data_IF_401357184699
#
_entry.id   IF_401357184699
#
_cell.length_a   1.000
_cell.length_b   1.000
_cell.length_c   1.000
_cell.angle_alpha   90.00
_cell.angle_beta   90.00
_cell.angle_gamma   90.00
#
_symmetry.space_group_name_H-M   'P 1'
#
loop_
_entity.id
_entity.type
_entity.pdbx_description
1 polymer ?
#
# COMPACT_ATOMS: atom_id res chain seq x y z
N UNK A 1 -22.83 -10.44 -34.01
CA UNK A 1 -21.44 -10.06 -33.81
C UNK A 1 -22.20 -8.64 -33.81
N UNK A 2 -21.95 -8.19 -32.50
CA UNK A 2 -22.00 -6.82 -31.95
C UNK A 2 -20.67 -6.17 -32.10
N UNK A 3 -20.32 -5.27 -33.43
CA UNK A 3 -19.28 -4.32 -33.68
C UNK A 3 -18.81 -3.73 -32.44
N UNK A 4 -17.71 -4.27 -31.47
CA UNK A 4 -17.28 -3.35 -30.29
C UNK A 4 -16.76 -2.37 -31.14
N UNK A 5 -17.16 -0.93 -30.98
CA UNK A 5 -17.12 0.59 -31.91
C UNK A 5 -16.14 1.35 -30.21
N UNK A 6 -15.10 1.50 -30.92
CA UNK A 6 -14.28 2.84 -30.09
C UNK A 6 -14.92 4.18 -30.40
N UNK A 7 -15.49 4.66 -29.01
CA UNK A 7 -16.04 6.02 -28.86
C UNK A 7 -14.80 6.68 -28.18
N UNK A 8 -14.95 7.64 -28.59
CA UNK A 8 -13.99 9.28 -27.91
C UNK A 8 -14.68 9.70 -26.81
N UNK A 9 -14.35 9.71 -25.58
CA UNK A 9 -14.69 10.42 -24.62
C UNK A 9 -13.69 10.97 -23.48
N UNK A 10 -14.38 12.21 -22.40
CA UNK A 10 -13.36 12.65 -21.72
C UNK A 10 -13.86 12.99 -20.43
N UNK A 11 -13.23 11.21 -19.19
CA UNK A 11 -13.79 11.24 -18.01
C UNK A 11 -13.12 12.41 -17.05
N UNK A 12 -13.78 12.87 -16.36
CA UNK A 12 -12.85 13.76 -15.20
C UNK A 12 -11.90 13.46 -14.42
N UNK A 13 -11.95 11.67 -14.01
CA UNK A 13 -11.61 11.09 -13.24
C UNK A 13 -10.75 9.55 -13.84
N UNK A 14 -9.65 8.97 -13.69
CA UNK A 14 -8.87 8.11 -15.05
C UNK A 14 -8.95 6.84 -13.56
N UNK A 15 -9.64 6.28 -12.79
CA UNK A 15 -9.79 5.60 -11.66
C UNK A 15 -10.23 4.06 -12.46
N UNK A 16 -9.03 3.82 -13.21
CA UNK A 16 -9.51 1.79 -13.51
C UNK A 16 -9.19 0.66 -13.12
N UNK A 17 -8.97 1.27 -11.56
CA UNK A 17 -8.93 0.21 -10.80
C UNK A 17 -7.56 0.12 -10.10
N UNK A 18 -7.64 0.39 -8.86
CA UNK A 18 -6.61 0.43 -7.89
C UNK A 18 -6.75 0.03 -6.71
N UNK A 19 -5.61 -1.09 -5.89
CA UNK A 19 -5.67 -1.37 -4.44
C UNK A 19 -6.05 0.33 -3.48
N UNK A 20 -7.48 0.00 -2.68
CA UNK A 20 -7.34 1.09 -1.64
C UNK A 20 -6.16 1.07 -0.56
N UNK A 21 -5.89 1.87 0.10
CA UNK A 21 -4.65 2.17 0.80
C UNK A 21 -5.32 2.93 1.84
N UNK A 22 -5.25 2.32 2.95
CA UNK A 22 -5.01 3.50 4.53
C UNK A 22 -3.57 3.45 5.07
N UNK A 23 -3.41 4.91 4.93
CA UNK A 23 -1.69 5.87 5.35
C UNK A 23 -2.01 6.13 6.66
N UNK A 24 -1.37 5.48 7.62
CA UNK A 24 -1.28 6.09 9.05
C UNK A 24 0.08 7.24 9.03
N UNK A 25 -0.16 7.88 9.58
CA UNK A 25 1.20 9.30 9.87
C UNK A 25 0.64 10.19 11.09
N UNK A 26 1.76 10.52 11.45
CA UNK A 26 2.08 11.35 12.89
C UNK A 26 1.71 12.55 13.02
N UNK A 27 0.76 12.95 13.96
CA UNK A 27 0.43 14.65 13.82
C UNK A 27 1.86 15.41 14.77
N UNK A 28 1.74 16.65 14.92
CA UNK A 28 2.65 17.13 15.58
C UNK A 28 2.53 16.84 16.94
N UNK A 29 1.21 16.81 17.73
CA UNK A 29 0.96 16.44 18.61
C UNK A 29 1.13 14.90 19.38
N UNK A 30 2.25 14.19 18.50
CA UNK A 30 2.34 12.70 18.78
C UNK A 30 1.03 11.72 18.41
N UNK A 31 -0.14 12.37 18.31
CA UNK A 31 -1.31 11.27 17.83
C UNK A 31 -1.07 10.83 16.56
N UNK A 32 -2.17 9.42 16.01
CA UNK A 32 -2.15 9.23 14.74
C UNK A 32 -2.97 9.41 14.04
N UNK A 33 -2.61 9.93 12.60
CA UNK A 33 -3.63 10.64 11.20
C UNK A 33 -4.07 9.12 10.49
N UNK A 34 -5.25 8.97 10.44
CA UNK A 34 -5.22 8.07 9.15
C UNK A 34 -6.14 8.63 8.15
N UNK A 35 -5.74 7.98 6.83
CA UNK A 35 -6.90 8.54 5.49
C UNK A 35 -6.55 7.56 4.24
N UNK A 36 -8.04 7.53 4.01
CA UNK A 36 -7.85 6.48 2.71
C UNK A 36 -7.24 7.28 1.19
N UNK A 37 -6.42 6.13 0.26
CA UNK A 37 -6.11 6.74 -0.90
C UNK A 37 -6.50 5.55 -1.77
N UNK A 38 -6.54 5.82 -3.23
CA UNK A 38 -6.36 5.27 -4.18
C UNK A 38 -5.19 5.42 -5.32
N UNK A 39 -4.10 5.82 -4.89
CA UNK A 39 -2.87 6.42 -6.17
C UNK A 39 -1.68 5.87 -5.43
N UNK A 40 -1.85 4.64 -5.76
CA UNK A 40 -0.66 3.87 -5.09
C UNK A 40 -0.24 2.82 -5.78
N UNK A 41 1.09 2.62 -6.67
CA UNK A 41 1.62 1.76 -6.84
C UNK A 41 3.05 1.38 -6.63
N UNK A 42 3.84 -0.17 -6.83
CA UNK A 42 4.95 -0.77 -6.26
C UNK A 42 5.57 -0.69 -7.68
N UNK A 43 7.12 -0.51 -7.60
CA UNK A 43 8.11 -1.62 -7.93
C UNK A 43 9.02 -1.60 -7.15
N UNK A 44 9.90 -2.70 -6.92
CA UNK A 44 10.52 -3.26 -5.23
C UNK A 44 10.29 -2.95 -4.67
N UNK A 45 10.98 -2.51 -3.22
CA UNK A 45 10.40 -1.71 -2.09
C UNK A 45 10.14 -0.26 -2.14
N UNK A 46 10.25 0.42 -3.62
CA UNK A 46 9.56 1.80 -3.78
C UNK A 46 7.74 1.49 -3.93
N UNK A 47 7.57 2.39 -3.28
CA UNK A 47 5.99 3.04 -3.18
C UNK A 47 5.81 3.86 -3.53
N UNK A 48 5.54 4.45 -4.67
CA UNK A 48 4.69 5.84 -5.25
C UNK A 48 3.43 6.78 -4.97
N UNK A 49 3.16 7.05 -4.40
CA UNK A 49 1.93 8.04 -3.58
C UNK A 49 1.52 9.39 -4.46
N UNK A 50 0.57 9.52 -5.08
CA UNK A 50 -0.43 10.48 -5.34
C UNK A 50 -1.23 11.14 -4.22
N UNK A 51 -1.07 12.43 -3.66
CA UNK A 51 -1.44 12.70 -2.72
C UNK A 51 -1.60 14.50 -2.63
N UNK A 52 -3.14 14.96 -2.49
CA UNK A 52 -3.46 16.08 -2.13
C UNK A 52 -1.74 17.02 -1.60
N UNK A 53 -1.41 18.43 -1.80
CA UNK A 53 -0.52 18.82 -1.27
C UNK A 53 -0.97 19.46 0.53
N UNK A 54 -2.44 19.91 0.61
CA UNK A 54 -2.74 20.26 1.72
C UNK A 54 -3.31 19.69 2.46
N UNK A 55 -3.09 18.16 2.24
CA UNK A 55 -3.44 17.11 3.49
C UNK A 55 -2.94 17.01 4.26
N UNK A 56 -3.56 16.33 5.90
CA UNK A 56 -2.54 16.22 6.87
C UNK A 56 -1.36 15.17 6.75
N UNK A 57 -2.17 14.44 5.80
CA UNK A 57 -1.22 12.89 6.16
C UNK A 57 -0.05 13.75 4.73
N UNK A 58 -0.21 14.55 3.91
CA UNK A 58 1.32 14.95 3.07
C UNK A 58 1.76 15.61 3.96
N UNK A 59 1.38 16.76 4.97
CA UNK A 59 2.14 17.06 5.46
C UNK A 59 2.89 16.62 6.76
N UNK A 60 1.83 15.60 7.41
CA UNK A 60 2.67 14.56 7.86
C UNK A 60 3.87 13.62 7.44
N UNK A 61 3.84 13.32 6.31
CA UNK A 61 4.66 12.09 5.90
C UNK A 61 5.96 13.32 5.37
N UNK A 62 5.88 14.53 4.95
CA UNK A 62 7.16 15.30 4.49
C UNK A 62 7.32 16.28 5.81
N UNK A 63 7.12 16.69 6.87
CA UNK A 63 7.77 16.76 8.41
C UNK A 63 8.31 15.58 9.26
N UNK A 64 7.67 14.21 8.71
CA UNK A 64 8.33 13.02 9.64
C UNK A 64 9.24 12.32 8.66
N UNK A 65 9.04 12.31 7.71
CA UNK A 65 9.63 11.11 6.80
C UNK A 65 9.22 9.77 7.00
N UNK A 66 8.01 9.90 7.89
CA UNK A 66 7.72 7.96 7.90
C UNK A 66 5.83 8.13 7.85
N UNK A 67 5.34 7.05 7.57
CA UNK A 67 3.92 6.95 7.57
C UNK A 67 4.39 5.06 7.77
N UNK A 68 2.70 4.56 7.54
CA UNK A 68 2.68 3.35 7.15
C UNK A 68 1.52 3.02 5.93
N UNK A 69 1.43 1.86 5.05
CA UNK A 69 0.46 2.00 3.90
C UNK A 69 0.04 0.54 4.84
N UNK A 70 -1.21 0.74 5.04
CA UNK A 70 -2.02 -0.41 5.14
C UNK A 70 -3.45 -1.19 4.14
N UNK A 71 -3.27 -2.08 3.66
CA UNK A 71 -4.14 -2.33 2.94
C UNK A 71 -5.09 -3.31 3.67
N UNK A 72 -6.82 -2.38 3.11
CA UNK A 72 -7.78 -3.19 3.58
C UNK A 72 -8.23 -4.37 2.51
N UNK A 73 -8.80 -5.07 2.95
CA UNK A 73 -9.31 -6.25 2.52
C UNK A 73 -10.58 -6.13 1.81
N UNK A 74 -11.27 -6.81 0.77
CA UNK A 74 -12.66 -6.65 0.42
C UNK A 74 -13.60 -6.43 1.81
N UNK A 75 -13.60 -6.97 2.59
CA UNK A 75 -14.76 -6.90 3.44
C UNK A 75 -14.58 -5.91 4.38
N UNK A 76 -13.91 -5.05 4.42
CA UNK A 76 -13.36 -3.68 5.35
C UNK A 76 -14.25 -2.55 4.32
N UNK A 77 -15.36 -2.87 3.22
CA UNK A 77 -15.44 -1.78 2.34
C UNK A 77 -16.35 -0.92 3.10
N UNK A 78 -17.35 -1.41 4.29
CA UNK A 78 -18.22 -0.84 4.73
C UNK A 78 -18.08 -0.03 6.00
N UNK A 79 -17.20 0.60 6.15
CA UNK A 79 -16.80 1.38 7.16
C UNK A 79 -16.09 2.89 7.13
N UNK A 80 -16.41 3.41 5.67
CA UNK A 80 -16.37 4.44 5.23
C UNK A 80 -17.26 5.82 5.72
N UNK A 81 -16.29 6.82 6.65
CA UNK A 81 -17.25 7.91 6.81
C UNK A 81 -16.14 8.76 7.30
N UNK A 82 -16.64 10.51 6.59
CA UNK A 82 -15.71 11.49 7.16
C UNK A 82 -15.53 11.93 8.57
N UNK A 83 -14.41 12.08 8.93
CA UNK A 83 -14.64 12.61 10.39
C UNK A 83 -13.25 13.38 10.29
N UNK A 84 -13.60 14.01 11.56
CA UNK A 84 -12.09 14.71 12.08
C UNK A 84 -11.31 13.86 13.14
N UNK A 85 -11.81 13.06 14.25
CA UNK A 85 -11.45 12.16 14.84
C UNK A 85 -11.61 10.60 13.97
N UNK A 86 -10.85 10.21 13.09
CA UNK A 86 -10.85 9.37 12.65
C UNK A 86 -11.04 8.13 12.93
N UNK A 87 -10.21 7.88 13.82
CA UNK A 87 -9.89 6.72 14.78
C UNK A 87 -10.76 5.87 15.64
N UNK A 88 -11.63 7.33 16.33
CA UNK A 88 -12.55 6.64 17.49
C UNK A 88 -13.78 6.41 16.36
N UNK A 89 -14.40 6.70 15.21
CA UNK A 89 -15.40 6.18 14.46
C UNK A 89 -14.96 5.27 13.56
N UNK A 90 -13.72 5.00 12.87
CA UNK A 90 -13.44 4.09 12.18
C UNK A 90 -13.92 2.32 12.63
N UNK A 91 -13.76 2.34 13.96
CA UNK A 91 -13.76 1.02 14.71
C UNK A 91 -12.24 0.53 14.45
N UNK A 92 -11.30 0.93 13.73
CA UNK A 92 -10.01 0.34 13.63
C UNK A 92 -8.95 0.84 14.67
N UNK A 93 -8.08 -0.02 15.27
CA UNK A 93 -7.34 -0.46 16.31
C UNK A 93 -5.80 0.02 15.77
N UNK A 94 -4.96 0.97 16.40
CA UNK A 94 -3.70 1.51 16.40
C UNK A 94 -2.96 0.13 17.17
N UNK A 95 -2.04 -0.55 16.04
CA UNK A 95 -1.11 -2.00 16.50
C UNK A 95 0.36 -0.70 15.97
N UNK A 96 0.92 -0.82 16.86
CA UNK A 96 2.79 -0.26 17.28
C UNK A 96 3.23 -0.86 16.20
N UNK A 97 4.37 -0.03 15.27
CA UNK A 97 4.63 -0.46 14.36
C UNK A 97 6.60 -0.69 14.87
N UNK A 98 7.25 -1.35 14.24
CA UNK A 98 8.85 -1.55 14.92
C UNK A 98 9.71 -0.33 14.27
N UNK A 99 9.44 0.13 13.16
CA UNK A 99 10.97 0.49 12.66
C UNK A 99 10.52 2.49 12.53
N UNK A 100 8.94 2.41 12.40
CA UNK A 100 8.26 4.04 12.13
C UNK A 100 7.36 4.33 12.97
N UNK A 101 7.26 5.72 13.77
CA UNK A 101 6.62 6.04 14.51
C UNK A 101 5.21 6.26 14.71
N UNK A 102 4.24 6.21 13.38
CA UNK A 102 2.70 5.78 13.09
C UNK A 102 2.52 4.11 13.14
N UNK A 103 1.51 4.42 14.10
CA UNK A 103 0.90 2.82 14.22
C UNK A 103 0.17 2.05 12.99
N UNK A 104 0.36 1.25 12.36
CA UNK A 104 -0.58 0.01 11.68
C UNK A 104 -1.70 0.37 12.46
N UNK A 105 -2.62 -0.39 11.51
CA UNK A 105 -4.01 -0.45 11.04
C UNK A 105 -4.06 -2.12 11.56
N UNK A 106 -4.36 -2.58 12.91
CA UNK A 106 -4.62 -3.95 12.96
C UNK A 106 -5.39 -4.85 12.70
N UNK A 107 -6.80 -4.22 12.17
CA UNK A 107 -7.22 -5.00 10.96
C UNK A 107 -7.17 -5.18 9.77
N UNK A 108 -6.10 -4.54 9.09
CA UNK A 108 -5.57 -4.36 7.91
C UNK A 108 -4.32 -5.93 7.85
N UNK A 109 -4.94 -6.85 6.45
CA UNK A 109 -4.60 -7.76 6.36
C UNK A 109 -2.51 -7.84 6.12
N UNK A 110 -2.22 -6.47 5.14
CA UNK A 110 -1.37 -6.36 5.21
C UNK A 110 -1.21 -5.09 5.33
N UNK A 111 0.44 -4.89 5.97
CA UNK A 111 1.05 -3.47 6.72
C UNK A 111 2.29 -3.37 6.04
N UNK A 112 2.49 -1.81 5.73
CA UNK A 112 4.10 -1.61 5.55
C UNK A 112 4.70 -0.50 5.78
N UNK A 113 5.94 -0.74 6.78
CA UNK A 113 6.11 0.44 7.57
C UNK A 113 7.50 1.20 6.89
N UNK A 114 7.31 2.60 6.14
CA UNK A 114 7.78 3.48 5.23
C UNK A 114 8.21 4.30 5.59
N UNK A 115 9.37 4.39 4.90
CA UNK A 115 10.14 5.77 4.84
C UNK A 115 10.14 6.87 3.52
N UNK A 116 10.07 7.88 3.59
CA UNK A 116 9.83 9.01 2.62
C UNK A 116 11.38 9.04 1.69
N UNK A 117 11.46 9.29 0.42
CA UNK A 117 12.75 9.44 -0.12
C UNK A 117 12.52 10.35 -0.63
N UNK A 118 11.30 10.75 -1.49
CA UNK A 118 11.47 12.26 -1.99
C UNK A 118 9.96 12.93 -2.35
N UNK A 119 9.31 13.56 -2.45
CA UNK A 119 8.43 14.39 -2.76
C UNK A 119 8.66 15.44 -4.60
N UNK A 120 7.63 14.89 -5.45
CA UNK A 120 7.73 15.73 -6.69
C UNK A 120 6.76 16.50 -7.05
N UNK A 121 6.38 18.00 -7.40
CA UNK A 121 5.29 18.23 -7.70
C UNK A 121 4.78 17.55 -9.18
N UNK A 122 3.65 17.39 -9.14
CA UNK A 122 2.53 16.90 -10.29
C UNK A 122 2.38 18.21 -10.95
N UNK A 123 1.44 18.02 -12.37
CA UNK A 123 1.22 18.75 -13.02
C UNK A 123 1.72 20.42 -13.32
N UNK A 124 3.39 19.75 -13.34
CA UNK A 124 4.71 20.75 -13.41
C UNK A 124 4.20 21.45 -15.28
N UNK A 125 3.36 21.26 -16.04
CA UNK A 125 3.10 21.42 -17.53
C UNK A 125 2.25 22.62 -17.41
N UNK A 126 1.23 22.71 -16.46
CA UNK A 126 -0.01 23.45 -16.01
C UNK A 126 0.36 24.47 -14.44
N UNK A 127 0.98 25.59 -15.07
CA UNK A 127 1.29 26.61 -13.83
C UNK A 127 0.35 26.71 -12.69
N UNK A 128 -1.24 27.31 -12.85
CA UNK A 128 -2.19 26.99 -11.92
C UNK A 128 -2.06 25.92 -11.18
N UNK A 129 -1.41 24.57 -11.06
CA UNK A 129 -2.37 23.50 -10.31
C UNK A 129 -0.89 22.86 -10.33
N UNK A 130 0.45 23.32 -10.73
CA UNK A 130 1.72 22.78 -9.93
C UNK A 130 1.90 22.75 -8.81
N UNK A 131 2.12 21.34 -8.34
CA UNK A 131 2.06 21.37 -6.80
C UNK A 131 1.20 21.04 -5.68
N UNK A 132 -0.57 21.09 -6.47
CA UNK A 132 -1.68 20.94 -5.54
C UNK A 132 -1.67 19.63 -5.58
N UNK A 133 -0.89 18.24 -6.36
CA UNK A 133 -0.95 17.30 -6.18
C UNK A 133 0.71 16.66 -5.80
N UNK A 134 1.21 16.32 -5.12
CA UNK A 134 2.62 15.24 -4.84
C UNK A 134 2.31 14.28 -5.28
N UNK A 135 4.05 13.73 -6.27
CA UNK A 135 3.84 12.31 -6.18
C UNK A 135 5.45 12.18 -4.65
N UNK A 136 5.00 11.37 -4.58
CA UNK A 136 5.67 10.76 -3.04
C UNK A 136 6.04 9.55 -3.29
N UNK A 137 7.42 9.09 -2.86
CA UNK A 137 8.18 7.99 -3.07
C UNK A 137 8.60 7.78 -1.64
N UNK A 138 8.39 6.82 -0.91
CA UNK A 138 8.31 6.31 0.46
C UNK A 138 9.19 4.88 -0.01
N UNK A 139 9.80 4.28 0.81
CA UNK A 139 10.45 3.10 0.90
C UNK A 139 9.60 2.10 1.80
N UNK A 140 9.21 1.00 1.42
CA UNK A 140 9.26 0.42 2.21
C UNK A 140 10.39 -0.88 2.93
N UNK A 141 9.83 -0.30 4.71
CA UNK A 141 11.31 -1.14 5.49
C UNK A 141 11.02 -2.68 5.58
N UNK A 142 9.81 -2.98 6.11
CA UNK A 142 9.21 -3.87 6.97
C UNK A 142 7.94 -4.17 6.06
N UNK A 143 7.30 -5.32 6.05
CA UNK A 143 5.78 -5.82 5.28
C UNK A 143 5.73 -7.20 6.53
N UNK A 144 4.53 -6.91 6.91
CA UNK A 144 3.78 -7.18 8.04
C UNK A 144 2.26 -8.60 6.91
N UNK A 145 2.13 -9.27 6.94
CA UNK A 145 0.92 -10.24 6.49
C UNK A 145 0.46 -11.00 7.52
N UNK A 146 -0.90 -11.29 7.24
CA UNK A 146 -1.61 -12.26 8.21
C UNK A 146 -1.03 -13.54 7.51
N UNK A 147 -1.01 -14.55 8.55
CA UNK A 147 -0.08 -16.03 8.44
C UNK A 147 -1.34 -16.42 7.61
N UNK A 148 -2.71 -16.70 7.45
CA UNK A 148 -3.32 -16.96 6.47
C UNK A 148 -3.51 -16.37 5.39
N UNK A 149 -2.31 -15.65 4.74
CA UNK A 149 -2.18 -15.24 3.20
C UNK A 149 -0.99 -15.62 2.92
N UNK A 150 -0.03 -16.25 3.64
CA UNK A 150 1.44 -16.98 3.29
C UNK A 150 1.14 -18.16 2.17
N UNK A 151 1.52 -18.22 1.50
CA UNK A 151 1.88 -18.93 0.58
C UNK A 151 2.50 -20.24 1.28
N UNK A 152 1.63 -21.72 1.02
CA UNK A 152 1.97 -22.53 1.95
C UNK A 152 3.15 -23.34 0.96
N UNK A 153 4.27 -23.46 2.22
CA UNK A 153 5.71 -23.95 1.48
C UNK A 153 6.53 -23.03 1.31
N UNK A 154 6.30 -21.50 1.19
CA UNK A 154 7.41 -20.67 1.13
C UNK A 154 7.18 -19.53 2.63
N UNK A 155 8.11 -19.11 2.83
CA UNK A 155 8.25 -18.23 4.14
C UNK A 155 7.45 -16.98 3.95
N UNK A 156 7.92 -16.33 3.02
CA UNK A 156 8.00 -14.86 2.05
C UNK A 156 7.39 -14.17 0.75
N UNK A 157 6.05 -15.81 0.59
CA UNK A 157 5.13 -15.22 -0.88
C UNK A 157 3.59 -15.53 0.11
N UNK A 158 3.04 -13.98 -1.10
CA UNK A 158 1.43 -14.22 -0.81
C UNK A 158 1.08 -14.89 -1.33
N UNK A 159 -0.06 -15.78 -1.19
CA UNK A 159 -1.23 -16.49 -1.75
C UNK A 159 -2.45 -15.60 -2.36
N UNK A 160 -2.03 -15.62 -3.83
CA UNK A 160 -2.81 -14.52 -4.40
C UNK A 160 -4.43 -15.22 -4.62
N UNK A 161 -4.66 -16.56 -3.89
CA UNK A 161 -6.15 -17.17 -4.24
C UNK A 161 -6.48 -16.50 -2.65
N UNK A 162 -5.82 -16.37 -2.16
CA UNK A 162 -6.28 -15.84 -0.31
C UNK A 162 -6.49 -14.62 -0.35
N UNK A 163 -5.34 -13.38 -0.86
CA UNK A 163 -5.62 -12.20 -0.61
C UNK A 163 -6.44 -11.60 -1.89
N UNK A 164 -7.80 -10.68 -0.83
CA UNK A 164 -8.90 -10.07 -1.27
C UNK A 164 -8.79 -8.69 -1.37
N UNK A 165 -7.67 -8.01 -1.72
CA UNK A 165 -7.97 -6.71 -1.78
C UNK A 165 -9.26 -6.10 -2.27
N UNK A 166 -9.36 -4.92 -1.31
CA UNK A 166 -10.27 -3.74 -1.73
C UNK A 166 -9.66 -2.48 -2.86
N UNK A 167 -10.71 -3.02 -3.76
CA UNK A 167 -10.61 -1.96 -5.37
C UNK A 167 -11.05 -0.73 -5.54
N UNK A 168 -10.68 0.42 -5.43
CA UNK A 168 -11.61 1.60 -6.50
C UNK A 168 -11.17 1.77 -7.89
N UNK A 169 -12.66 1.66 -8.46
CA UNK A 169 -12.81 1.80 -9.65
C UNK A 169 -13.64 3.07 -10.05
N UNK A 170 -13.29 4.03 -10.53
CA UNK A 170 -14.34 5.01 -10.52
C UNK A 170 -15.53 5.55 -9.50
N UNK A 171 -15.20 5.59 -8.28
CA UNK A 171 -15.15 6.21 -6.94
C UNK A 171 -16.19 4.89 -6.55
N UNK A 172 -16.44 4.05 -6.73
CA UNK A 172 -16.91 2.67 -6.33
C UNK A 172 -15.47 1.43 -5.84
N UNK A 173 -16.15 1.07 -4.99
CA UNK A 173 -15.78 -0.25 -4.27
C UNK A 173 -15.54 -2.12 -5.11
N UNK A 174 -14.94 -2.24 -5.69
CA UNK A 174 -14.50 -3.85 -6.26
C UNK A 174 -13.82 -4.81 -5.63
N UNK A 175 -14.31 -5.88 -5.30
CA UNK A 175 -13.20 -7.16 -4.94
C UNK A 175 -12.98 -7.83 -6.13
N UNK A 176 -12.06 -9.03 -6.00
CA UNK A 176 -11.94 -9.90 -7.01
C UNK A 176 -12.51 -10.93 -6.99
N UNK A 177 -13.15 -11.28 -8.09
CA UNK A 177 -13.76 -12.80 -8.31
C UNK A 177 -13.38 -13.85 -7.59
N UNK A 178 -13.73 -14.59 -7.47
CA UNK A 178 -13.37 -15.84 -6.69
C UNK A 178 -12.76 -16.87 -7.70
N UNK A 179 -11.53 -17.29 -7.88
CA UNK A 179 -10.63 -18.17 -8.22
C UNK A 179 -9.91 -17.06 -9.86
N UNK A 180 -8.94 -17.68 -10.09
CA UNK A 180 -7.85 -16.82 -11.08
C UNK A 180 -8.60 -16.82 -12.66
N UNK A 181 -8.29 -15.79 -13.24
CA UNK A 181 -9.17 -15.78 -14.51
C UNK A 181 -8.10 -16.94 -15.44
N UNK A 182 -6.60 -16.62 -15.46
CA UNK A 182 -5.96 -17.80 -16.11
C UNK A 182 -4.26 -17.80 -15.59
N UNK A 183 -3.37 -18.23 -15.56
CA UNK A 183 -2.30 -18.15 -14.73
C UNK A 183 -1.40 -17.38 -16.25
N UNK A 184 -0.55 -16.76 -14.92
CA UNK A 184 0.60 -15.67 -16.54
C UNK A 184 1.40 -16.04 -16.76
N UNK A 185 1.89 -16.35 -17.42
CA UNK A 185 2.85 -16.17 -18.57
C UNK A 185 4.35 -15.89 -17.31
N UNK A 186 4.31 -14.72 -17.40
CA UNK A 186 5.39 -13.49 -16.71
C UNK A 186 4.89 -14.58 -15.21
N UNK A 187 4.43 -14.95 -14.45
CA UNK A 187 4.43 -15.48 -13.08
C UNK A 187 4.94 -16.98 -13.10
N UNK A 188 5.44 -17.39 -14.47
CA UNK A 188 6.64 -18.75 -14.26
C UNK A 188 8.02 -18.08 -13.71
N UNK A 189 8.10 -17.10 -14.08
CA UNK A 189 9.83 -16.22 -13.77
C UNK A 189 9.33 -16.46 -11.46
N UNK A 190 10.26 -17.19 -11.32
CA UNK A 190 10.45 -17.32 -9.66
C UNK A 190 10.58 -15.30 -8.91
N UNK A 191 9.67 -15.27 -8.05
CA UNK A 191 9.62 -14.27 -7.02
C UNK A 191 11.12 -14.10 -6.90
N UNK A 192 11.99 -14.46 -6.25
CA UNK A 192 12.99 -14.34 -5.71
C UNK A 192 14.12 -13.28 -6.79
N UNK A 193 13.48 -13.74 -8.19
CA UNK A 193 14.25 -12.74 -9.58
C UNK A 193 14.47 -11.75 -9.23
N UNK A 194 13.13 -10.81 -8.62
CA UNK A 194 13.28 -9.65 -7.96
C UNK A 194 13.77 -8.79 -6.85
N UNK A 195 14.34 -9.76 -6.20
CA UNK A 195 14.85 -9.53 -4.50
C UNK A 195 16.06 -8.55 -4.74
N UNK A 196 16.76 -8.82 -5.74
CA UNK A 196 17.74 -7.68 -6.04
C UNK A 196 17.50 -6.00 -6.76
N UNK A 197 16.17 -6.01 -6.49
CA UNK A 197 15.70 -4.32 -6.82
C UNK A 197 15.40 -4.19 -5.44
N UNK A 198 15.51 -4.83 -4.18
CA UNK A 198 14.60 -5.04 -3.17
C UNK A 198 15.93 -4.61 -1.99
N UNK A 199 17.08 -4.88 -2.45
CA UNK A 199 17.91 -4.54 -1.36
C UNK A 199 19.35 -4.15 -1.69
N UNK A 200 20.34 -3.38 -1.29
CA UNK A 200 21.28 -2.61 -1.83
C UNK A 200 22.45 -3.62 -1.39
N UNK A 201 23.34 -3.89 -2.09
CA UNK A 201 24.97 -4.34 -1.37
C UNK A 201 25.95 -3.39 -0.41
N UNK A 202 25.21 -2.23 -0.92
CA UNK A 202 26.50 -1.03 -0.46
C UNK A 202 25.37 -0.24 0.44
N UNK A 203 24.47 -0.14 0.87
CA UNK A 203 23.56 0.39 1.92
C UNK A 203 22.97 -0.32 2.46
N UNK A 204 23.08 -0.58 4.15
CA UNK A 204 22.02 -1.70 4.36
C UNK A 204 20.87 -0.84 5.46
N UNK A 205 19.79 -1.35 4.90
CA UNK A 205 18.26 -0.50 5.51
C UNK A 205 17.67 -1.16 6.77
N UNK A 206 17.32 -0.83 7.85
CA UNK A 206 16.10 -1.66 8.46
C UNK A 206 15.32 -2.29 7.70
N UNK A 207 14.59 -4.00 8.04
CA UNK A 207 14.48 -4.97 7.71
C UNK A 207 14.91 -5.62 6.73
N UNK A 208 15.78 -5.22 6.13
CA UNK A 208 17.30 -6.09 4.82
C UNK A 208 17.54 -7.53 5.37
N UNK A 209 16.85 -7.80 6.62
CA UNK A 209 17.24 -9.11 7.36
C UNK A 209 15.99 -10.06 7.77
N UNK A 210 15.09 -9.25 7.01
CA UNK A 210 13.42 -9.76 7.34
C UNK A 210 13.21 -11.65 6.67
N UNK A 211 13.61 -11.56 5.55
CA UNK A 211 14.10 -13.11 4.51
C UNK A 211 14.24 -13.83 5.72
N UNK A 212 15.77 -13.61 6.08
CA UNK A 212 16.54 -14.41 6.82
C UNK A 212 15.63 -15.04 8.32
N UNK A 213 15.02 -13.66 8.95
CA UNK A 213 14.34 -14.04 9.88
C UNK A 213 12.97 -15.18 9.74
N UNK A 214 12.06 -14.85 8.62
CA UNK A 214 11.45 -15.51 8.18
C UNK A 214 11.49 -17.14 7.64
N UNK A 215 12.58 -17.14 7.03
CA UNK A 215 12.71 -18.54 6.69
C UNK A 215 13.40 -19.10 7.91
N UNK A 216 14.10 -18.63 8.96
CA UNK A 216 14.30 -19.47 10.56
C UNK A 216 12.96 -19.55 10.64
N UNK A 217 12.19 -18.88 11.47
CA UNK A 217 10.92 -19.04 11.88
C UNK A 217 9.93 -20.30 11.18
N UNK A 218 9.83 -20.42 9.99
CA UNK A 218 9.46 -20.98 9.05
C UNK A 218 9.75 -22.48 9.25
N UNK A 219 11.25 -22.39 9.23
CA UNK A 219 11.69 -23.67 9.61
C UNK A 219 11.55 -24.40 11.02
N UNK A 220 10.67 -23.55 12.01
CA UNK A 220 11.12 -24.25 13.31
C UNK A 220 9.35 -24.77 13.82
N UNK A 221 8.68 -24.14 12.68
CA UNK A 221 7.04 -24.47 12.70
C UNK A 221 6.63 -25.57 11.69
N UNK A 222 7.50 -26.54 11.13
CA UNK A 222 8.05 -27.79 11.02
C UNK A 222 8.13 -29.00 11.74
N UNK A 223 8.77 -28.47 12.94
CA UNK A 223 9.12 -29.52 13.68
C UNK A 223 8.65 -29.72 14.72
#
# INVERSE_FOLDING_TARGET
MQTNKHIVMSPAILYWGTPVVLITSQNEDGTNNIAPMSSAWWVGHSCMLGLDAESKTTQNILRTGECVLNLPDESMAGNYSYVKDKWARSGLSPSKSDLVSPDCVAECPVQMECQLIQSNHLLRDLPDRSGLVLAIEVRVLRVHVLENLRMPGYPNRVDPDQWRPLIMSFQEFYGLRNGKVTESVLGRVSEEKYRGLTKSDVKKLPGDDDDSLATAEYSDTKT
#
